data_IF_216030275459
#
_entry.id   IF_216030275459
#
_cell.length_a   1.000
_cell.length_b   1.000
_cell.length_c   1.000
_cell.angle_alpha   90.00
_cell.angle_beta   90.00
_cell.angle_gamma   90.00
#
_symmetry.space_group_name_H-M   'P 1'
#
loop_
_entity.id
_entity.type
_entity.pdbx_description
1 polymer ?
#
# COMPACT_ATOMS: atom_id res chain seq x y z
N UNK A 1 -27.05 -2.25 146.64
CA UNK A 1 -27.22 -1.68 147.84
C UNK A 1 -28.61 -1.50 147.87
N UNK A 2 -29.05 -1.16 149.64
CA UNK A 2 -30.56 -1.18 149.93
C UNK A 2 -31.55 0.11 150.89
N UNK A 3 -32.87 -0.35 151.21
CA UNK A 3 -33.43 0.08 151.82
C UNK A 3 -34.43 1.90 151.63
N UNK A 4 -34.94 2.16 152.07
CA UNK A 4 -35.97 1.63 152.97
C UNK A 4 -37.49 2.82 153.17
N UNK A 5 -38.53 2.37 152.98
CA UNK A 5 -40.33 2.96 153.40
C UNK A 5 -40.44 3.86 154.13
N UNK A 6 -41.78 4.76 154.54
CA UNK A 6 -42.57 3.69 155.42
C UNK A 6 -44.28 4.73 155.99
N UNK A 7 -45.52 4.26 155.52
CA UNK A 7 -46.70 4.33 156.21
C UNK A 7 -47.49 5.77 156.46
N UNK A 8 -49.42 5.88 156.53
CA UNK A 8 -49.59 5.04 157.22
C UNK A 8 -51.15 4.74 157.35
N UNK A 9 -52.39 5.84 157.70
CA UNK A 9 -54.17 4.87 157.72
C UNK A 9 -55.00 5.77 157.88
N UNK A 10 -56.65 6.06 157.76
CA UNK A 10 -57.75 5.14 158.29
C UNK A 10 -58.88 5.72 157.95
N UNK A 11 -60.61 5.79 158.51
CA UNK A 11 -61.36 5.16 158.08
C UNK A 11 -62.63 5.95 158.89
N UNK A 12 -63.82 6.07 159.01
CA UNK A 12 -65.53 5.66 158.18
C UNK A 12 -66.65 6.37 158.26
N UNK A 13 -67.66 6.48 158.50
CA UNK A 13 -69.31 5.30 159.17
C UNK A 13 -70.99 5.42 158.14
N UNK A 14 -72.04 5.79 158.79
CA UNK A 14 -73.76 6.06 158.14
C UNK A 14 -73.94 7.40 158.72
N UNK A 15 -75.89 7.13 159.01
CA UNK A 15 -76.57 6.71 158.73
C UNK A 15 -78.12 7.43 159.06
N UNK A 16 -79.40 7.09 157.92
CA UNK A 16 -80.62 7.36 157.61
C UNK A 16 -81.58 8.29 158.24
N UNK A 17 -82.52 7.80 157.67
CA UNK A 17 -84.91 8.14 158.22
C UNK A 17 -85.25 8.84 157.10
N UNK A 18 -86.88 9.45 157.05
CA UNK A 18 -87.21 9.27 156.09
C UNK A 18 -89.13 10.63 156.07
N UNK A 19 -90.03 10.87 155.16
CA UNK A 19 -90.47 10.96 154.75
C UNK A 19 -91.64 12.74 155.09
N UNK A 20 -92.63 12.73 154.19
CA UNK A 20 -93.97 13.53 154.46
C UNK A 20 -93.71 15.25 154.41
N UNK A 21 -92.64 15.85 154.00
CA UNK A 21 -92.57 17.29 153.80
C UNK A 21 -92.68 17.94 152.23
N UNK A 22 -94.15 17.81 151.76
CA UNK A 22 -94.78 18.50 150.94
C UNK A 22 -93.93 19.48 149.77
N UNK A 23 -93.49 19.05 148.73
CA UNK A 23 -94.10 19.80 147.42
C UNK A 23 -93.15 20.88 146.35
N UNK A 24 -93.20 22.32 148.14
CA UNK A 24 -92.31 23.44 147.27
C UNK A 24 -91.10 23.49 146.98
N UNK A 25 -90.19 22.72 147.78
CA UNK A 25 -88.25 22.42 147.20
C UNK A 25 -88.22 21.68 145.78
N UNK A 26 -89.26 21.53 145.48
CA UNK A 26 -89.12 20.44 144.07
C UNK A 26 -88.59 21.56 142.93
N UNK A 27 -89.06 22.88 142.93
CA UNK A 27 -88.91 24.03 141.84
C UNK A 27 -87.23 24.66 142.52
N UNK A 28 -87.06 24.85 143.73
CA UNK A 28 -85.67 25.87 143.70
C UNK A 28 -84.83 24.84 143.59
N UNK A 29 -84.15 23.69 143.87
CA UNK A 29 -83.27 23.14 143.38
C UNK A 29 -82.76 22.31 142.19
N UNK A 30 -84.29 22.69 141.47
CA UNK A 30 -83.94 22.20 139.81
C UNK A 30 -83.28 23.85 139.35
N UNK A 31 -83.22 24.80 139.41
CA UNK A 31 -82.66 25.73 138.81
C UNK A 31 -81.30 25.93 138.57
N UNK A 32 -80.82 25.26 139.94
CA UNK A 32 -79.06 25.21 140.28
C UNK A 32 -78.71 23.89 139.75
N UNK A 33 -79.62 22.98 139.42
CA UNK A 33 -78.77 21.85 138.97
C UNK A 33 -78.39 22.36 137.22
N UNK A 34 -78.80 23.18 136.90
CA UNK A 34 -78.72 23.87 135.30
C UNK A 34 -77.42 24.61 135.40
N UNK A 35 -77.08 25.65 136.21
CA UNK A 35 -76.31 26.66 136.15
C UNK A 35 -74.58 26.01 136.39
N UNK A 36 -74.43 25.26 137.29
CA UNK A 36 -73.03 24.64 137.45
C UNK A 36 -72.84 23.87 136.03
N UNK A 37 -73.43 23.09 135.77
CA UNK A 37 -73.46 22.46 134.19
C UNK A 37 -73.14 23.42 133.29
N UNK A 38 -73.81 24.25 132.86
CA UNK A 38 -73.29 25.26 131.98
C UNK A 38 -72.19 25.81 132.40
N UNK A 39 -71.94 26.33 133.59
CA UNK A 39 -70.36 26.68 133.87
C UNK A 39 -69.40 25.80 133.16
N UNK A 40 -69.54 24.73 133.81
CA UNK A 40 -68.29 23.42 133.82
C UNK A 40 -67.95 22.97 132.18
N UNK A 41 -69.27 22.80 131.24
CA UNK A 41 -68.88 22.68 130.24
C UNK A 41 -68.45 24.05 129.48
N UNK A 42 -68.59 25.01 129.44
CA UNK A 42 -67.85 26.44 129.24
C UNK A 42 -66.40 26.06 129.07
N UNK A 43 -65.83 25.92 130.80
CA UNK A 43 -64.38 25.81 130.50
C UNK A 43 -63.58 24.27 129.97
N UNK A 44 -64.39 23.49 130.25
CA UNK A 44 -63.84 22.40 129.25
C UNK A 44 -63.89 22.32 127.79
N UNK A 45 -64.89 23.27 126.89
CA UNK A 45 -64.81 23.36 125.74
C UNK A 45 -63.25 24.35 125.51
N UNK A 46 -63.06 25.60 126.41
CA UNK A 46 -62.36 26.46 126.03
C UNK A 46 -60.63 25.72 126.48
N UNK A 47 -60.73 24.39 127.32
CA UNK A 47 -59.06 23.81 127.24
C UNK A 47 -59.28 23.15 126.37
N UNK A 48 -60.08 22.68 125.54
CA UNK A 48 -60.19 22.00 124.22
C UNK A 48 -59.67 22.35 123.22
N UNK A 49 -60.38 23.88 122.35
CA UNK A 49 -59.74 24.69 121.97
C UNK A 49 -58.02 25.30 121.82
N UNK A 50 -57.45 25.04 123.02
CA UNK A 50 -56.12 25.56 123.27
C UNK A 50 -55.29 24.26 123.15
N UNK A 51 -55.86 22.96 123.45
CA UNK A 51 -55.41 21.74 122.90
C UNK A 51 -54.86 21.46 121.76
N UNK A 52 -56.18 22.07 120.34
CA UNK A 52 -56.19 21.61 119.10
C UNK A 52 -55.45 23.06 118.47
N UNK A 53 -55.38 24.15 118.84
CA UNK A 53 -54.69 25.19 118.19
C UNK A 53 -53.40 24.66 118.51
N UNK A 54 -52.25 23.90 119.74
CA UNK A 54 -51.22 23.72 119.98
C UNK A 54 -50.74 22.22 119.21
N UNK A 55 -51.43 21.63 118.70
CA UNK A 55 -51.36 20.78 117.91
C UNK A 55 -51.25 21.19 115.97
N UNK A 56 -52.55 21.60 115.73
CA UNK A 56 -52.32 22.84 114.01
C UNK A 56 -50.93 23.23 113.93
N UNK A 57 -50.19 24.32 115.22
CA UNK A 57 -48.93 24.82 114.94
C UNK A 57 -47.72 23.73 114.92
N UNK A 58 -47.97 22.18 114.95
CA UNK A 58 -47.10 21.51 115.32
C UNK A 58 -47.14 20.83 113.97
N UNK A 59 -47.94 21.08 113.44
CA UNK A 59 -48.62 20.42 111.99
C UNK A 59 -47.68 21.28 110.49
N UNK A 60 -47.61 22.27 110.39
CA UNK A 60 -47.42 23.33 109.47
C UNK A 60 -46.24 23.46 109.09
N UNK A 61 -45.23 23.33 110.07
CA UNK A 61 -43.80 23.51 109.85
C UNK A 61 -43.02 22.10 109.79
N UNK A 62 -43.52 21.21 109.61
CA UNK A 62 -42.98 19.63 109.61
C UNK A 62 -42.52 18.99 107.73
N UNK A 63 -43.41 19.30 107.23
CA UNK A 63 -43.35 19.12 105.78
C UNK A 63 -41.59 19.70 105.45
N UNK A 64 -41.73 20.13 105.16
CA UNK A 64 -40.60 21.52 104.52
C UNK A 64 -39.39 21.07 104.26
N UNK A 65 -39.14 20.42 105.33
CA UNK A 65 -37.65 19.88 105.11
C UNK A 65 -36.79 19.02 104.87
N UNK A 66 -37.99 17.74 105.45
CA UNK A 66 -37.93 16.54 104.62
C UNK A 66 -38.27 16.41 103.04
N UNK A 67 -39.17 17.47 102.27
CA UNK A 67 -39.01 17.37 100.76
C UNK A 67 -37.59 18.02 100.28
N UNK A 68 -36.90 19.13 101.14
CA UNK A 68 -35.40 19.12 100.73
C UNK A 68 -34.65 18.26 100.92
N UNK A 69 -34.96 17.38 101.73
CA UNK A 69 -33.58 16.27 101.84
C UNK A 69 -34.06 15.07 101.00
N UNK A 70 -34.82 15.17 100.75
CA UNK A 70 -35.84 13.45 99.46
C UNK A 70 -35.33 14.04 98.42
N UNK A 71 -35.18 16.07 97.75
CA UNK A 71 -34.99 16.14 96.81
C UNK A 71 -33.11 16.00 96.33
N UNK A 72 -32.65 16.29 97.58
CA UNK A 72 -31.15 16.90 97.66
C UNK A 72 -30.43 14.89 97.58
N UNK A 73 -31.47 14.04 97.93
CA UNK A 73 -30.93 12.27 97.88
C UNK A 73 -31.17 11.94 96.52
N UNK A 74 -32.47 12.66 96.17
CA UNK A 74 -32.69 12.13 94.54
C UNK A 74 -31.48 12.56 93.72
N UNK A 75 -30.83 13.94 93.62
CA UNK A 75 -30.11 14.64 93.15
C UNK A 75 -28.90 13.49 93.07
N UNK A 76 -28.57 13.28 94.40
CA UNK A 76 -27.63 12.53 94.41
C UNK A 76 -27.39 11.23 93.74
N UNK A 77 -28.57 9.94 94.07
CA UNK A 77 -28.64 9.18 93.15
C UNK A 77 -28.68 9.23 91.90
N UNK A 78 -29.91 10.63 91.15
CA UNK A 78 -29.17 10.75 90.02
C UNK A 78 -27.52 11.34 89.78
N UNK A 79 -27.03 11.80 90.17
CA UNK A 79 -25.80 11.71 89.49
C UNK A 79 -24.70 10.42 90.18
N UNK A 80 -25.44 9.66 90.74
CA UNK A 80 -24.93 8.34 90.89
C UNK A 80 -25.23 7.82 89.52
N UNK A 81 -26.07 7.51 88.94
CA UNK A 81 -26.68 6.44 87.85
C UNK A 81 -25.58 7.77 86.74
N UNK A 82 -26.13 8.83 86.77
CA UNK A 82 -25.19 9.74 85.41
C UNK A 82 -23.33 8.76 85.49
N UNK A 83 -23.03 8.98 86.90
CA UNK A 83 -21.18 8.54 86.73
C UNK A 83 -21.53 7.03 86.37
N UNK A 84 -22.26 6.14 86.65
CA UNK A 84 -22.28 4.66 86.22
C UNK A 84 -22.65 4.66 84.77
N UNK A 85 -23.29 5.66 84.57
CA UNK A 85 -23.35 5.46 82.99
C UNK A 85 -22.46 6.16 82.08
N UNK A 86 -21.85 6.95 82.44
CA UNK A 86 -20.34 7.68 81.99
C UNK A 86 -19.36 6.51 82.00
N UNK A 87 -19.36 5.75 83.10
CA UNK A 87 -18.66 4.72 83.17
C UNK A 87 -18.44 3.66 82.16
N UNK A 88 -20.08 2.80 82.22
CA UNK A 88 -20.30 1.98 81.14
C UNK A 88 -20.17 2.49 79.57
N UNK A 89 -20.43 3.63 79.12
CA UNK A 89 -20.78 4.39 77.94
C UNK A 89 -18.94 4.07 77.49
N UNK A 90 -18.04 4.88 78.62
CA UNK A 90 -16.49 4.72 78.49
C UNK A 90 -15.75 3.15 78.42
N UNK A 91 -16.44 1.93 78.72
CA UNK A 91 -15.66 1.02 78.49
C UNK A 91 -16.25 0.49 76.98
N UNK A 92 -17.56 0.34 76.64
CA UNK A 92 -18.23 0.51 75.66
C UNK A 92 -17.28 1.56 74.20
N UNK A 93 -16.89 2.58 74.69
CA UNK A 93 -15.97 3.41 73.81
C UNK A 93 -14.73 2.56 73.56
N UNK A 94 -13.70 1.76 74.26
CA UNK A 94 -12.84 1.39 74.60
C UNK A 94 -12.88 0.03 73.83
N UNK A 95 -13.58 -0.65 74.20
CA UNK A 95 -14.21 -1.94 73.25
C UNK A 95 -14.13 -1.55 71.72
N UNK A 96 -15.03 -1.04 71.58
CA UNK A 96 -15.04 -0.47 70.00
C UNK A 96 -13.56 0.46 69.55
N UNK A 97 -13.04 1.19 70.24
CA UNK A 97 -11.71 1.64 69.52
C UNK A 97 -10.79 0.49 69.53
N UNK A 98 -10.89 -0.74 70.52
CA UNK A 98 -9.92 -1.93 70.15
C UNK A 98 -10.51 -2.65 68.86
N UNK A 99 -11.60 -2.93 68.54
CA UNK A 99 -12.22 -3.46 67.89
C UNK A 99 -12.20 -2.83 66.26
N UNK A 100 -11.72 -1.51 65.83
CA UNK A 100 -12.12 -0.61 64.91
C UNK A 100 -10.46 -0.65 64.59
N UNK A 101 -9.32 -1.22 65.49
CA UNK A 101 -7.75 -1.38 65.31
C UNK A 101 -7.64 -2.72 64.84
N UNK A 102 -8.45 -3.43 65.14
CA UNK A 102 -8.63 -4.59 64.34
C UNK A 102 -8.96 -4.73 63.43
N UNK A 103 -10.15 -4.09 62.96
CA UNK A 103 -10.35 -3.78 61.49
C UNK A 103 -9.64 -3.07 60.67
N UNK A 104 -8.78 -1.96 60.94
CA UNK A 104 -8.33 -1.50 60.67
C UNK A 104 -6.67 -2.55 60.44
N UNK A 105 -6.34 -3.31 60.72
CA UNK A 105 -5.12 -4.38 60.42
C UNK A 105 -5.83 -5.45 59.66
N UNK A 106 -6.98 -5.57 59.36
CA UNK A 106 -7.26 -6.48 58.83
C UNK A 106 -7.55 -5.65 56.81
N UNK A 107 -8.24 -4.55 57.11
CA UNK A 107 -8.10 -3.81 55.53
C UNK A 107 -6.94 -3.53 55.34
N UNK A 108 -5.71 -3.45 56.42
CA UNK A 108 -4.16 -3.30 55.81
C UNK A 108 -3.51 -4.90 55.23
N UNK A 109 -4.46 -5.59 55.89
CA UNK A 109 -3.94 -6.93 54.72
C UNK A 109 -4.58 -7.62 54.15
N UNK A 110 -5.69 -7.20 53.98
CA UNK A 110 -6.59 -7.39 52.35
C UNK A 110 -5.68 -6.79 51.52
N UNK A 111 -5.73 -5.04 51.63
CA UNK A 111 -4.83 -4.19 50.44
C UNK A 111 -3.92 -4.25 50.00
N UNK A 112 -2.76 -5.17 51.27
CA UNK A 112 -1.38 -5.72 50.48
C UNK A 112 -1.50 -7.02 49.59
N UNK A 113 -2.56 -7.95 50.20
CA UNK A 113 -2.76 -8.94 49.53
C UNK A 113 -3.33 -8.86 47.99
N UNK A 114 -3.85 -8.08 47.63
CA UNK A 114 -4.82 -7.13 46.47
C UNK A 114 -3.47 -6.45 45.50
N UNK A 115 -3.11 -5.80 45.93
CA UNK A 115 -1.44 -5.33 45.75
C UNK A 115 -0.52 -6.31 45.50
N UNK A 116 -0.66 -7.96 46.17
CA UNK A 116 0.55 -8.32 45.22
C UNK A 116 -0.07 -9.40 44.14
N UNK A 117 -1.43 -9.47 44.41
CA UNK A 117 -2.13 -10.05 42.88
C UNK A 117 -2.30 -8.88 42.17
N UNK A 118 -2.30 -7.62 42.22
CA UNK A 118 -1.89 -6.72 41.05
C UNK A 118 -0.53 -6.71 40.42
N UNK A 119 -0.21 -7.03 41.29
CA UNK A 119 1.56 -6.83 41.04
C UNK A 119 2.29 -7.84 40.25
N UNK A 120 1.40 -9.02 40.47
CA UNK A 120 1.62 -10.55 39.80
C UNK A 120 1.11 -10.53 38.50
N UNK A 121 -0.08 -9.97 38.45
CA UNK A 121 -0.96 -9.90 37.14
C UNK A 121 -0.52 -8.93 36.20
N UNK A 122 0.82 -7.90 37.04
CA UNK A 122 0.89 -6.87 35.92
C UNK A 122 2.04 -7.33 35.79
N UNK A 123 3.00 -8.20 36.51
CA UNK A 123 4.33 -8.54 36.12
C UNK A 123 4.28 -9.57 34.49
N UNK A 124 3.13 -10.71 34.73
CA UNK A 124 2.86 -11.39 33.62
C UNK A 124 2.36 -10.79 32.25
N UNK A 125 1.72 -9.16 32.89
CA UNK A 125 1.45 -8.73 31.42
C UNK A 125 2.88 -8.15 30.86
N UNK A 126 3.37 -7.93 31.26
CA UNK A 126 5.07 -7.45 31.19
C UNK A 126 6.27 -8.56 30.38
N UNK A 127 5.92 -9.86 31.02
CA UNK A 127 6.43 -10.91 30.36
C UNK A 127 6.20 -11.23 29.13
N UNK A 128 4.40 -11.08 29.18
CA UNK A 128 3.49 -11.18 27.48
C UNK A 128 3.96 -10.64 26.75
N UNK A 129 4.41 -9.19 27.02
CA UNK A 129 4.48 -7.91 25.82
C UNK A 129 5.61 -7.89 25.62
N UNK A 130 7.26 -8.55 26.29
CA UNK A 130 8.14 -9.14 25.59
C UNK A 130 8.28 -9.99 24.93
N UNK A 131 7.40 -11.11 25.44
CA UNK A 131 7.29 -12.43 24.28
C UNK A 131 6.83 -11.95 22.96
N UNK A 132 5.49 -11.35 23.03
CA UNK A 132 4.96 -10.70 21.97
C UNK A 132 6.03 -10.13 20.50
N UNK A 133 6.59 -9.30 21.56
CA UNK A 133 7.67 -8.41 20.58
C UNK A 133 8.88 -8.87 20.39
N UNK A 134 9.08 -10.02 20.97
CA UNK A 134 10.58 -11.65 20.34
C UNK A 134 9.95 -11.68 19.07
N UNK A 135 8.43 -11.75 19.23
CA UNK A 135 8.10 -12.88 17.88
C UNK A 135 7.78 -11.67 17.43
N UNK A 136 7.12 -10.92 16.76
CA UNK A 136 7.51 -9.65 16.40
C UNK A 136 8.48 -9.22 15.60
N UNK A 137 9.75 -9.75 16.08
CA UNK A 137 11.01 -8.98 15.71
C UNK A 137 11.55 -10.58 14.73
N UNK A 138 11.35 -11.68 15.69
CA UNK A 138 11.77 -12.81 14.92
C UNK A 138 10.83 -12.50 13.35
N UNK A 139 9.27 -12.56 13.08
CA UNK A 139 8.20 -12.58 12.25
C UNK A 139 9.14 -11.08 10.89
N UNK A 140 9.46 -9.97 11.48
CA UNK A 140 10.09 -9.04 10.87
C UNK A 140 11.43 -9.27 9.98
N UNK A 141 12.04 -10.27 10.57
CA UNK A 141 13.42 -10.74 10.45
C UNK A 141 13.55 -11.88 9.17
N UNK A 142 12.43 -13.13 9.45
CA UNK A 142 12.06 -14.10 8.57
C UNK A 142 11.37 -13.27 7.32
N UNK A 143 10.36 -11.94 7.05
CA UNK A 143 10.23 -11.20 6.01
C UNK A 143 11.43 -10.92 5.18
N UNK A 144 12.02 -9.41 5.93
CA UNK A 144 13.18 -9.38 5.68
C UNK A 144 14.29 -10.33 4.96
N UNK A 145 14.39 -11.59 5.38
CA UNK A 145 15.86 -12.73 4.78
C UNK A 145 14.60 -13.14 4.14
N UNK A 146 13.79 -13.23 3.18
CA UNK A 146 12.89 -13.58 2.00
C UNK A 146 12.95 -12.47 1.12
N UNK A 147 12.97 -11.64 1.55
CA UNK A 147 12.67 -10.28 0.50
C UNK A 147 14.22 -9.84 0.03
N UNK A 148 15.43 -10.45 1.04
CA UNK A 148 16.50 -9.66 0.35
C UNK A 148 17.43 -11.20 -0.63
N UNK A 149 16.27 -12.40 -0.28
CA UNK A 149 16.64 -13.45 -1.43
C UNK A 149 15.72 -13.42 -2.67
N UNK A 150 14.72 -12.82 -2.54
CA UNK A 150 14.08 -11.94 -3.99
C UNK A 150 15.03 -11.26 -4.83
N UNK A 151 15.71 -10.07 -4.13
CA UNK A 151 16.96 -9.05 -4.61
C UNK A 151 17.66 -10.37 -5.54
N UNK A 152 18.21 -11.36 -4.77
CA UNK A 152 19.56 -12.22 -5.63
C UNK A 152 18.94 -12.72 -6.96
N UNK A 153 17.51 -12.99 -7.00
CA UNK A 153 16.92 -13.21 -8.38
C UNK A 153 16.13 -12.28 -9.14
N UNK A 154 15.98 -11.34 -8.61
CA UNK A 154 15.77 -10.12 -9.29
C UNK A 154 17.08 -9.85 -10.04
N UNK A 155 18.12 -10.10 -9.46
CA UNK A 155 19.91 -9.49 -10.18
C UNK A 155 19.99 -10.57 -11.58
N UNK A 156 19.54 -11.87 -11.14
CA UNK A 156 19.54 -12.95 -12.37
C UNK A 156 18.73 -12.50 -13.60
N UNK A 157 17.78 -12.23 -12.93
CA UNK A 157 16.90 -12.13 -14.69
C UNK A 157 17.38 -10.61 -15.09
N UNK A 158 17.61 -9.97 -14.28
CA UNK A 158 18.30 -8.97 -14.99
C UNK A 158 19.49 -9.08 -16.17
N UNK A 159 20.32 -9.41 -15.56
CA UNK A 159 21.40 -10.08 -16.27
C UNK A 159 21.40 -11.34 -17.50
N UNK A 160 20.30 -12.24 -17.21
CA UNK A 160 19.87 -12.51 -18.36
C UNK A 160 19.04 -11.98 -19.50
N UNK A 161 18.47 -11.24 -18.76
CA UNK A 161 17.67 -10.42 -19.56
C UNK A 161 19.03 -9.05 -20.51
N UNK A 162 19.33 -8.97 -19.96
CA UNK A 162 20.91 -8.01 -20.35
C UNK A 162 21.26 -8.33 -21.38
N UNK A 163 21.80 -10.22 -20.98
CA UNK A 163 22.52 -11.06 -22.25
C UNK A 163 21.37 -11.11 -23.47
N UNK A 164 20.67 -11.44 -23.39
CA UNK A 164 19.44 -11.67 -24.61
C UNK A 164 19.16 -10.45 -25.25
N UNK A 165 19.43 -9.30 -24.70
CA UNK A 165 18.81 -8.31 -25.22
C UNK A 165 20.58 -7.43 -25.42
N UNK A 166 21.68 -8.01 -25.47
CA UNK A 166 23.13 -8.04 -26.32
C UNK A 166 23.03 -9.45 -27.42
N UNK A 167 22.32 -10.19 -27.00
CA UNK A 167 22.71 -11.21 -27.99
C UNK A 167 21.52 -11.27 -29.33
N UNK A 168 20.70 -10.51 -29.41
CA UNK A 168 19.37 -10.30 -30.33
C UNK A 168 20.50 -8.88 -30.96
N UNK A 169 20.99 -7.79 -30.38
CA UNK A 169 21.96 -6.81 -31.53
C UNK A 169 22.63 -7.60 -31.48
N UNK A 170 23.23 -8.14 -31.38
CA UNK A 170 24.59 -9.11 -31.79
C UNK A 170 24.38 -9.60 -33.36
N UNK A 171 23.15 -10.12 -33.14
CA UNK A 171 22.46 -11.07 -34.55
C UNK A 171 22.18 -9.85 -35.63
N UNK A 172 21.51 -8.90 -34.91
CA UNK A 172 21.37 -7.99 -35.83
C UNK A 172 22.58 -7.05 -36.56
N UNK A 173 23.56 -6.53 -36.17
CA UNK A 173 25.02 -6.30 -36.26
C UNK A 173 25.40 -7.35 -37.16
N UNK A 174 25.36 -8.58 -36.93
CA UNK A 174 26.14 -9.45 -37.95
C UNK A 174 25.37 -9.74 -39.66
N UNK A 175 24.00 -9.52 -39.18
CA UNK A 175 23.03 -9.61 -40.19
C UNK A 175 23.47 -8.57 -41.11
N UNK A 176 23.65 -7.58 -40.55
CA UNK A 176 23.76 -5.94 -41.03
C UNK A 176 24.76 -6.10 -41.68
N UNK A 177 25.99 -6.47 -41.36
CA UNK A 177 27.66 -6.80 -42.07
C UNK A 177 27.63 -7.28 -43.24
N UNK A 178 26.88 -8.46 -43.31
CA UNK A 178 26.67 -9.11 -44.51
C UNK A 178 25.41 -8.76 -45.35
N UNK A 179 24.78 -7.83 -45.10
CA UNK A 179 23.90 -7.29 -46.17
C UNK A 179 24.97 -6.25 -47.07
N UNK A 180 26.19 -5.28 -45.81
CA UNK A 180 26.90 -4.46 -46.10
C UNK A 180 27.85 -5.09 -47.43
N UNK A 181 28.53 -6.22 -46.77
CA UNK A 181 28.89 -7.15 -47.71
C UNK A 181 28.61 -7.61 -49.33
N UNK A 182 27.59 -8.02 -49.08
CA UNK A 182 26.71 -8.06 -50.33
C UNK A 182 26.26 -7.16 -51.35
N UNK A 183 26.03 -5.73 -51.05
CA UNK A 183 25.83 -4.72 -50.92
C UNK A 183 27.05 -4.30 -51.76
N UNK A 184 28.23 -4.41 -51.61
CA UNK A 184 29.59 -3.63 -51.69
C UNK A 184 29.59 -4.94 -52.79
N UNK A 185 30.23 -6.14 -53.00
CA UNK A 185 30.17 -6.76 -53.93
C UNK A 185 29.12 -6.37 -55.22
N UNK A 186 28.13 -6.52 -54.89
CA UNK A 186 27.22 -6.11 -55.82
C UNK A 186 27.25 -4.74 -56.65
N UNK A 187 27.82 -4.18 -56.44
CA UNK A 187 28.36 -2.97 -56.10
C UNK A 187 29.47 -2.93 -57.55
N UNK A 188 30.49 -3.73 -56.64
CA UNK A 188 31.84 -3.86 -57.73
C UNK A 188 31.40 -4.43 -59.14
N UNK A 189 30.64 -5.16 -58.97
CA UNK A 189 29.98 -6.11 -60.54
C UNK A 189 29.53 -5.45 -61.14
N UNK A 190 28.42 -4.30 -60.28
CA UNK A 190 27.21 -3.64 -61.38
C UNK A 190 28.24 -2.52 -61.93
N UNK A 191 29.53 -1.61 -61.55
CA UNK A 191 30.27 -1.10 -61.74
C UNK A 191 30.85 -1.57 -62.90
N UNK A 192 31.48 -3.09 -62.60
CA UNK A 192 32.32 -3.35 -63.85
C UNK A 192 31.60 -3.32 -65.12
N UNK A 193 30.04 -4.48 -64.98
CA UNK A 193 29.23 -4.20 -66.07
C UNK A 193 28.87 -2.72 -66.87
N UNK A 194 28.80 -1.68 -66.51
CA UNK A 194 28.96 -0.07 -66.36
C UNK A 194 29.92 -0.32 -67.13
N UNK A 195 31.08 -0.22 -67.31
CA UNK A 195 32.58 0.12 -67.69
C UNK A 195 32.66 -0.48 -68.95
N UNK A 196 32.36 -2.23 -69.05
CA UNK A 196 32.12 -2.86 -69.93
C UNK A 196 31.40 -2.50 -71.48
N UNK A 197 29.67 -1.99 -70.29
CA UNK A 197 29.24 -1.27 -71.28
C UNK A 197 29.32 -0.21 -72.09
N UNK A 198 30.12 0.60 -71.76
CA UNK A 198 30.11 2.05 -72.27
C UNK A 198 31.60 1.84 -73.25
N UNK A 199 32.84 1.04 -73.03
CA UNK A 199 33.20 0.33 -73.52
C UNK A 199 32.98 -0.10 -74.91
N UNK A 200 31.88 -1.05 -74.99
CA UNK A 200 30.91 -2.15 -75.68
C UNK A 200 30.18 -0.86 -76.78
N UNK A 201 29.86 0.42 -75.88
CA UNK A 201 28.33 1.47 -76.90
C UNK A 201 29.86 2.28 -77.45
N UNK A 202 31.16 2.83 -77.19
CA UNK A 202 32.04 3.57 -78.21
C UNK A 202 32.73 2.66 -79.06
N UNK A 203 32.32 1.31 -79.01
CA UNK A 203 32.45 0.42 -80.18
C UNK A 203 31.34 0.53 -81.21
N UNK A 204 30.30 0.38 -80.70
CA UNK A 204 29.04 0.42 -81.38
C UNK A 204 29.16 1.85 -82.12
N UNK A 205 29.57 3.12 -81.73
CA UNK A 205 29.31 4.16 -82.14
C UNK A 205 30.85 4.49 -83.51
N UNK A 206 31.85 3.71 -82.77
CA UNK A 206 32.51 3.70 -84.20
C UNK A 206 32.52 2.93 -85.03
N UNK A 207 31.77 1.60 -85.10
CA UNK A 207 31.53 0.99 -86.54
C UNK A 207 30.04 1.40 -86.97
N UNK A 208 29.02 2.25 -86.23
CA UNK A 208 27.50 2.56 -86.75
C UNK A 208 27.51 3.47 -88.01
N UNK A 209 29.13 3.98 -88.12
CA UNK A 209 29.14 5.39 -89.20
C UNK A 209 29.57 4.07 -90.69
N UNK A 210 30.01 3.10 -90.64
CA UNK A 210 30.12 2.19 -91.63
C UNK A 210 28.99 1.35 -91.87
N UNK A 211 28.09 0.89 -90.85
CA UNK A 211 27.06 0.27 -90.73
C UNK A 211 25.86 0.82 -92.08
N UNK A 212 25.73 2.16 -91.47
CA UNK A 212 24.72 2.88 -91.51
C UNK A 212 25.21 3.22 -93.60
N UNK A 213 26.72 2.99 -93.53
CA UNK A 213 26.90 3.21 -95.59
C UNK A 213 27.02 2.23 -96.11
N UNK A 214 27.28 0.76 -95.31
CA UNK A 214 27.22 -0.52 -95.78
C UNK A 214 25.67 -0.93 -96.41
N UNK A 215 24.64 -0.33 -95.60
CA UNK A 215 23.46 -0.27 -95.63
C UNK A 215 22.44 0.32 -96.79
N UNK A 216 23.10 1.46 -96.68
CA UNK A 216 22.88 2.60 -98.00
C UNK A 216 23.50 2.04 -98.92
N UNK A 217 24.73 1.33 -99.17
CA UNK A 217 25.18 0.61 -100.17
C UNK A 217 24.54 -0.69 -101.05
N UNK A 218 24.28 -1.29 -100.17
CA UNK A 218 23.24 -2.48 -100.50
C UNK A 218 22.12 -1.99 -101.07
N UNK A 219 21.62 -0.85 -100.48
CA UNK A 219 20.13 -0.34 -100.91
C UNK A 219 20.41 0.41 -102.15
N UNK A 220 21.50 1.16 -102.63
CA UNK A 220 21.67 1.58 -104.15
C UNK A 220 21.85 0.29 -104.52
N UNK A 221 22.55 -0.83 -104.49
CA UNK A 221 23.03 -1.49 -105.58
C UNK A 221 21.96 -2.77 -105.76
N UNK A 222 21.06 -2.79 -104.75
CA UNK A 222 19.78 -3.32 -104.72
C UNK A 222 19.20 -2.67 -105.70
N UNK A 223 18.45 -1.46 -105.86
CA UNK A 223 18.27 -0.44 -106.59
C UNK A 223 18.63 -0.52 -108.23
N UNK A 224 20.23 -0.44 -108.68
CA UNK A 224 20.78 -0.04 -109.48
C UNK A 224 21.30 -1.22 -110.78
N UNK A 225 21.44 -2.62 -109.76
CA UNK A 225 22.34 -3.43 -110.49
C UNK A 225 21.58 -4.84 -110.50
N UNK A 226 20.49 -4.91 -109.13
CA UNK A 226 19.90 -6.62 -109.71
C UNK A 226 18.71 -6.28 -110.20
N UNK A 227 18.61 -7.49 -110.75
CA UNK A 227 17.32 -7.71 -112.40
C UNK A 227 15.93 -8.36 -111.11
N UNK A 228 15.24 -8.17 -111.78
CA UNK A 228 13.76 -8.66 -111.12
C UNK A 228 13.47 -10.04 -110.92
N UNK A 229 14.37 -10.80 -111.30
CA UNK A 229 15.06 -12.30 -111.01
C UNK A 229 15.59 -12.94 -110.05
N UNK A 230 16.76 -11.78 -109.65
CA UNK A 230 17.68 -12.05 -108.53
C UNK A 230 17.35 -12.06 -106.74
N UNK A 231 17.19 -12.98 -106.00
CA UNK A 231 17.47 -12.36 -104.44
C UNK A 231 18.30 -11.02 -104.63
N UNK A 232 17.69 -9.99 -103.40
CA UNK A 232 18.56 -9.04 -103.48
C UNK A 232 20.20 -9.15 -102.18
N UNK A 233 20.55 -7.97 -101.86
CA UNK A 233 21.74 -8.33 -100.96
C UNK A 233 21.03 -8.12 -99.88
N UNK A 234 21.28 -8.28 -98.79
CA UNK A 234 20.50 -7.89 -97.59
C UNK A 234 21.96 -7.61 -96.83
N UNK A 235 21.59 -6.88 -95.91
CA UNK A 235 22.82 -6.05 -94.64
C UNK A 235 22.79 -6.65 -93.62
N UNK A 236 23.55 -7.13 -92.97
CA UNK A 236 23.47 -7.74 -91.34
C UNK A 236 24.20 -6.93 -90.36
N UNK A 237 23.45 -6.62 -89.43
CA UNK A 237 24.45 -6.02 -88.54
C UNK A 237 24.83 -6.60 -87.04
N UNK A 238 25.56 -6.78 -86.65
CA UNK A 238 26.39 -8.08 -85.66
C UNK A 238 26.93 -6.75 -84.71
N UNK A 239 27.26 -5.45 -84.96
CA UNK A 239 27.97 -4.99 -83.97
C UNK A 239 27.72 -4.86 -83.00
N UNK A 240 26.89 -5.47 -82.29
CA UNK A 240 26.77 -5.16 -80.62
C UNK A 240 26.56 -6.65 -79.89
N UNK A 241 27.09 -7.53 -80.90
CA UNK A 241 27.51 -8.96 -79.92
C UNK A 241 29.06 -9.02 -80.42
N UNK A 242 28.94 -8.89 -81.87
CA UNK A 242 30.57 -9.05 -82.35
C UNK A 242 31.72 -8.15 -82.87
N UNK A 243 30.61 -7.08 -82.98
CA UNK A 243 31.45 -5.77 -83.46
C UNK A 243 31.79 -6.32 -85.56
N UNK A 244 30.80 -6.98 -85.82
CA UNK A 244 30.95 -7.26 -87.16
C UNK A 244 29.67 -6.33 -88.33
N UNK A 245 30.08 -6.20 -89.68
CA UNK A 245 28.87 -6.18 -90.15
C UNK A 245 29.18 -7.10 -91.58
N UNK A 246 28.15 -7.57 -92.12
CA UNK A 246 28.02 -8.26 -93.16
C UNK A 246 26.83 -8.05 -94.60
N UNK A 247 27.48 -8.38 -95.75
CA UNK A 247 26.56 -8.15 -97.25
C UNK A 247 26.70 -9.85 -97.63
N UNK A 248 25.27 -10.40 -98.05
CA UNK A 248 25.44 -11.68 -98.35
C UNK A 248 24.03 -11.30 -99.28
N UNK A 249 23.99 -12.31 -99.87
CA UNK A 249 23.00 -12.52 -100.99
C UNK A 249 21.61 -13.13 -99.78
N UNK A 250 19.90 -12.46 -100.09
CA UNK A 250 19.29 -12.89 -99.08
C UNK A 250 19.01 -14.86 -99.28
N UNK A 251 19.13 -14.85 -100.14
CA UNK A 251 19.21 -16.72 -100.74
C UNK A 251 20.47 -17.44 -100.20
N UNK A 252 21.28 -16.54 -99.40
CA UNK A 252 22.52 -17.39 -98.57
C UNK A 252 22.22 -18.25 -97.60
N UNK A 253 22.19 -19.37 -97.30
CA UNK A 253 21.66 -20.23 -96.75
C UNK A 253 22.53 -19.95 -94.99
N UNK A 254 23.44 -19.72 -94.77
CA UNK A 254 24.35 -19.69 -93.74
C UNK A 254 25.23 -18.58 -93.44
N UNK A 255 24.96 -17.85 -92.28
CA UNK A 255 25.78 -16.01 -92.73
C UNK A 255 27.22 -16.23 -93.03
N UNK A 256 28.25 -17.56 -92.63
CA UNK A 256 29.29 -17.73 -92.80
C UNK A 256 29.90 -17.37 -94.69
N UNK A 257 28.42 -17.46 -95.40
CA UNK A 257 28.63 -17.17 -96.89
C UNK A 257 27.98 -15.66 -97.11
N UNK A 258 28.88 -14.69 -96.75
CA UNK A 258 28.73 -13.26 -97.32
C UNK A 258 29.72 -13.29 -98.18
N UNK A 259 29.25 -12.09 -98.54
CA UNK A 259 30.07 -11.23 -99.97
C UNK A 259 31.02 -10.32 -99.49
N UNK A 260 30.68 -9.61 -98.35
CA UNK A 260 31.92 -8.43 -97.61
C UNK A 260 31.39 -8.56 -96.36
N UNK A 261 32.48 -8.73 -95.50
CA UNK A 261 32.87 -8.40 -93.86
C UNK A 261 33.58 -7.67 -93.17
N UNK A 262 33.12 -6.72 -92.43
CA UNK A 262 33.81 -5.68 -91.95
C UNK A 262 33.80 -6.03 -90.70
N UNK A 263 34.67 -6.55 -90.24
CA UNK A 263 35.32 -6.85 -88.41
C UNK A 263 36.36 -5.79 -87.98
N UNK A 264 36.52 -6.21 -86.74
CA UNK A 264 37.26 -5.48 -86.14
C UNK A 264 38.30 -6.90 -85.40
N UNK A 265 39.44 -7.15 -85.49
CA UNK A 265 40.14 -8.20 -84.38
C UNK A 265 40.38 -7.22 -83.33
N UNK A 266 40.51 -9.00 -82.17
CA UNK A 266 40.55 -8.63 -80.54
C UNK A 266 40.06 -9.16 -79.88
N UNK A 267 40.69 -9.92 -78.79
CA UNK A 267 39.77 -10.81 -77.65
C UNK A 267 38.22 -9.53 -76.94
N UNK A 268 39.25 -8.53 -76.51
CA UNK A 268 38.73 -7.80 -75.50
C UNK A 268 38.16 -6.42 -76.27
N UNK A 269 37.14 -5.83 -76.07
CA UNK A 269 36.22 -4.45 -76.48
C UNK A 269 37.69 -3.45 -76.70
N UNK A 270 38.43 -3.17 -75.47
CA UNK A 270 39.17 -2.26 -75.75
C UNK A 270 40.75 -2.60 -76.44
N UNK A 271 40.77 -3.66 -76.75
CA UNK A 271 41.55 -3.73 -78.16
C UNK A 271 41.02 -3.49 -79.45
N UNK A 272 39.88 -3.75 -79.66
CA UNK A 272 39.22 -3.64 -80.66
C UNK A 272 39.03 -1.87 -81.13
N UNK A 273 38.81 -0.89 -79.88
CA UNK A 273 38.42 0.20 -79.42
C UNK A 273 40.19 0.70 -80.48
N UNK A 274 41.14 -0.20 -80.64
CA UNK A 274 42.33 0.50 -80.26
C UNK A 274 42.79 -0.08 -82.25
N UNK A 275 42.28 -1.36 -82.71
CA UNK A 275 42.61 -2.05 -83.53
C UNK A 275 42.19 -0.85 -84.81
N UNK A 276 42.74 -1.58 -85.91
CA UNK A 276 42.24 -1.02 -87.35
C UNK A 276 41.04 -1.91 -87.85
N UNK A 277 39.97 -0.83 -88.28
CA UNK A 277 38.66 -1.91 -88.84
C UNK A 277 39.03 -2.81 -89.97
N UNK A 278 38.81 -4.32 -90.09
CA UNK A 278 39.38 -5.06 -91.19
C UNK A 278 38.51 -5.04 -92.57
N UNK A 279 38.39 -5.50 -93.63
CA UNK A 279 37.66 -5.56 -94.50
C UNK A 279 37.64 -6.64 -95.66
N UNK A 280 37.01 -7.70 -95.21
CA UNK A 280 37.41 -8.67 -95.88
C UNK A 280 36.01 -9.35 -97.31
N UNK A 281 36.72 -9.50 -97.94
CA UNK A 281 36.02 -9.52 -99.20
C UNK A 281 36.15 -10.75 -99.99
N UNK A 282 35.51 -11.42 -100.49
CA UNK A 282 35.52 -12.65 -100.89
C UNK A 282 34.83 -12.38 -102.79
N UNK A 283 34.34 -11.45 -103.35
CA UNK A 283 34.26 -11.59 -104.91
C UNK A 283 35.79 -11.39 -105.53
N UNK A 284 37.06 -10.99 -105.07
CA UNK A 284 38.09 -10.89 -105.35
C UNK A 284 39.00 -11.51 -104.06
N UNK A 285 40.28 -12.17 -104.73
CA UNK A 285 41.23 -13.01 -103.79
C UNK A 285 42.41 -12.26 -103.67
N UNK A 286 42.02 -11.04 -103.45
CA UNK A 286 43.50 -10.15 -102.86
C UNK A 286 43.16 -9.84 -101.15
N UNK A 287 44.39 -9.90 -100.78
CA UNK A 287 44.41 -9.73 -99.51
C UNK A 287 43.81 -8.77 -98.57
N UNK A 288 43.11 -8.81 -97.34
CA UNK A 288 42.36 -7.97 -95.92
C UNK A 288 42.78 -6.89 -96.39
N UNK A 289 42.03 -5.55 -95.96
CA UNK A 289 42.10 -4.28 -95.86
C UNK A 289 41.86 -3.42 -94.66
N UNK A 290 42.87 -3.00 -94.35
CA UNK A 290 42.81 -2.16 -93.28
C UNK A 290 42.55 -0.99 -93.24
N UNK A 291 41.72 -0.39 -92.67
CA UNK A 291 40.64 0.95 -92.51
C UNK A 291 40.94 1.63 -91.59
N UNK A 292 41.51 2.93 -91.19
CA UNK A 292 41.26 4.13 -90.18
C UNK A 292 39.92 4.10 -89.81
N UNK A 293 39.47 4.61 -88.62
CA UNK A 293 37.64 4.57 -88.61
C UNK A 293 37.66 6.22 -88.73
N UNK A 294 38.28 6.73 -89.35
CA UNK A 294 38.17 8.02 -90.56
C UNK A 294 37.53 7.55 -92.03
N UNK A 295 38.37 6.70 -92.50
CA UNK A 295 38.57 6.61 -93.90
C UNK A 295 37.39 5.77 -94.33
N UNK A 296 36.06 5.96 -93.95
CA UNK A 296 35.13 5.91 -94.09
C UNK A 296 34.19 5.49 -95.57
N UNK A 297 34.74 7.06 -96.53
CA UNK A 297 34.44 6.87 -97.81
C UNK A 297 35.81 6.20 -98.66
N UNK A 298 36.95 5.76 -98.45
CA UNK A 298 37.56 5.10 -99.31
C UNK A 298 37.09 3.44 -98.79
N UNK A 299 36.70 2.84 -97.99
CA UNK A 299 36.14 1.45 -97.67
C UNK A 299 34.88 1.76 -98.39
N UNK A 300 33.94 2.44 -98.10
CA UNK A 300 32.44 2.87 -99.07
C UNK A 300 33.09 2.63 -100.84
N UNK A 301 33.80 3.62 -101.42
CA UNK A 301 34.14 3.37 -102.52
C UNK A 301 34.46 1.88 -102.80
N UNK A 302 35.81 1.63 -101.91
CA UNK A 302 35.90 -0.09 -102.20
C UNK A 302 35.16 -1.39 -102.88
N UNK A 303 34.04 -0.67 -101.32
CA UNK A 303 32.86 -1.54 -101.23
C UNK A 303 31.76 -1.49 -102.90
N UNK A 304 31.71 -0.67 -103.22
CA UNK A 304 31.06 -0.28 -104.38
C UNK A 304 31.26 -0.70 -105.33
N UNK A 305 33.04 -0.50 -105.73
CA UNK A 305 33.98 -0.85 -106.88
C UNK A 305 33.54 -2.37 -106.88
N UNK A 306 33.93 -2.99 -105.89
CA UNK A 306 34.03 -4.84 -105.72
C UNK A 306 32.67 -5.57 -106.55
N UNK A 307 31.55 -4.71 -106.03
CA UNK A 307 30.50 -5.36 -106.30
C UNK A 307 29.84 -4.88 -107.54
N UNK A 308 29.95 -3.51 -107.97
CA UNK A 308 29.78 -3.39 -109.37
C UNK A 308 30.53 -4.25 -110.40
N UNK A 309 32.14 -4.54 -110.10
CA UNK A 309 33.06 -5.55 -111.12
C UNK A 309 32.02 -6.68 -110.80
N UNK A 310 31.99 -7.50 -109.42
CA UNK A 310 30.97 -8.96 -109.25
C UNK A 310 29.84 -8.83 -110.19
N UNK A 311 28.87 -7.86 -110.57
CA UNK A 311 27.64 -7.92 -111.16
C UNK A 311 28.05 -7.89 -112.46
N UNK A 312 28.86 -7.04 -113.35
CA UNK A 312 29.21 -6.96 -114.26
C UNK A 312 30.19 -8.25 -115.09
N UNK A 313 31.13 -8.53 -114.14
CA UNK A 313 31.50 -9.84 -114.03
C UNK A 313 30.17 -11.31 -114.83
N UNK A 314 29.11 -11.52 -113.42
CA UNK A 314 27.95 -11.82 -113.70
C UNK A 314 27.33 -12.19 -114.83
N UNK A 315 26.88 -10.75 -114.84
CA UNK A 315 26.55 -10.25 -116.25
C UNK A 315 26.86 -10.39 -117.36
N UNK A 316 28.20 -10.96 -117.66
CA UNK A 316 28.98 -10.93 -118.93
C UNK A 316 29.17 -12.38 -119.00
N UNK A 317 28.74 -13.45 -118.10
CA UNK A 317 28.97 -14.68 -118.04
C UNK A 317 27.16 -15.56 -117.81
N UNK A 318 26.22 -14.26 -117.68
CA UNK A 318 24.48 -14.37 -118.33
C UNK A 318 24.01 -13.83 -119.63
N UNK A 319 25.32 -13.87 -120.57
CA UNK A 319 24.95 -13.57 -121.99
C UNK A 319 25.55 -14.91 -122.93
#
# INVERSE_FOLDING_TARGET
MPKKKKKKKVLKKKNNTSIKKSLVNKRNKKKNKEIQKKLSKKVKKKNLRRKKIKKLKKKLNKPFFLEKVKNKFEDYVKRIKIKIYVYLTKLQIKKTKEDIIKLEKLIKREQRFTEQKIKSRDNFRLQLVRDIKAEERQKIYRLKDHLWKLGDRFSNIRERYKEYRQGIRNKQLAELAIRRQNREQARIVLEAEKAENSLKQELVERLERFSRNMKSIVFQINKKYITKKRPPLRFIDNISENGECLIKNDDAPTDKDYLILLYVEGEDVSQRLNNPICLDDKTDISHTKNFQPKNIFEASDYIIERLAIMFDKERKLKK
#
